data_IF_346601757909
#
_entry.id   IF_346601757909
#
_cell.length_a   1.000
_cell.length_b   1.000
_cell.length_c   1.000
_cell.angle_alpha   90.00
_cell.angle_beta   90.00
_cell.angle_gamma   90.00
#
_symmetry.space_group_name_H-M   'P 1'
#
loop_
_entity.id
_entity.type
_entity.pdbx_description
1 polymer ?
#
# COMPACT_ATOMS: atom_id res chain seq x y z
N UNK A 1 2.02 13.86 8.45
CA UNK A 1 1.82 12.86 7.23
C UNK A 1 1.35 11.63 6.99
N UNK A 2 0.34 11.56 5.84
CA UNK A 2 -0.38 10.35 5.72
C UNK A 2 0.53 9.50 5.15
N UNK A 3 0.13 8.03 5.22
CA UNK A 3 1.46 7.09 4.44
C UNK A 3 0.27 6.24 4.06
N UNK A 4 -0.28 6.56 2.41
CA UNK A 4 -1.28 5.35 1.93
C UNK A 4 -0.44 3.85 1.78
N UNK A 5 1.30 3.97 1.86
CA UNK A 5 1.27 2.72 1.31
C UNK A 5 1.60 2.49 -0.29
N UNK A 6 2.33 1.12 -0.55
CA UNK A 6 2.28 0.74 -1.94
C UNK A 6 1.08 0.11 -2.29
N UNK A 7 1.04 1.10 -3.78
CA UNK A 7 -0.02 1.09 -5.02
C UNK A 7 0.21 0.59 -5.81
N UNK A 8 -1.20 0.25 -6.65
CA UNK A 8 -0.80 -0.14 -8.46
C UNK A 8 -0.99 1.01 -8.75
N UNK A 9 -0.25 2.21 -9.73
CA UNK A 9 -0.33 2.67 -10.89
C UNK A 9 -1.47 2.54 -11.73
N UNK A 10 -2.34 3.08 -12.11
CA UNK A 10 -3.58 2.94 -13.22
C UNK A 10 -2.02 2.72 -14.53
N UNK A 11 -1.22 3.22 -14.90
CA UNK A 11 -0.85 3.23 -15.92
C UNK A 11 0.86 3.25 -15.68
N UNK A 12 1.74 2.97 -16.19
CA UNK A 12 2.95 2.97 -16.02
C UNK A 12 4.05 4.46 -15.98
N UNK A 13 4.83 4.67 -15.33
CA UNK A 13 5.20 6.15 -14.80
C UNK A 13 6.74 5.89 -14.44
N UNK A 14 7.45 5.99 -15.88
CA UNK A 14 8.79 5.84 -15.78
C UNK A 14 8.80 4.83 -15.46
N UNK A 15 8.59 3.80 -16.45
CA UNK A 15 8.90 2.46 -16.31
C UNK A 15 8.46 1.48 -15.07
N UNK A 16 7.67 2.23 -14.14
CA UNK A 16 7.27 1.80 -12.64
C UNK A 16 6.12 1.49 -12.92
N UNK A 17 5.18 0.19 -12.20
CA UNK A 17 3.88 -0.12 -11.78
C UNK A 17 3.11 -0.07 -10.82
N UNK A 18 4.37 0.27 -9.49
CA UNK A 18 3.54 0.74 -8.12
C UNK A 18 4.22 1.79 -7.83
N UNK A 19 3.93 2.63 -6.73
CA UNK A 19 4.88 3.47 -5.95
C UNK A 19 3.97 3.46 -4.81
N UNK A 20 4.46 4.49 -4.01
CA UNK A 20 4.44 4.69 -2.63
C UNK A 20 3.26 6.17 -2.54
N UNK A 21 2.54 5.97 -1.97
CA UNK A 21 1.46 7.47 -2.11
C UNK A 21 1.85 7.90 -0.58
N UNK A 22 2.16 9.14 -0.86
CA UNK A 22 2.25 9.87 0.74
C UNK A 22 1.12 11.01 0.17
N UNK A 23 0.27 11.19 1.31
CA UNK A 23 -0.32 13.17 1.11
C UNK A 23 0.37 13.62 2.62
N UNK A 24 0.23 15.09 2.30
CA UNK A 24 1.12 15.75 3.34
C UNK A 24 0.01 17.08 3.36
N UNK A 25 -0.61 17.34 4.42
CA UNK A 25 -0.93 18.75 4.79
C UNK A 25 0.02 19.92 5.18
N UNK A 26 0.73 20.82 4.59
CA UNK A 26 1.75 21.68 4.85
C UNK A 26 1.25 22.79 5.62
N UNK A 27 1.72 23.67 6.23
CA UNK A 27 1.68 25.05 6.50
C UNK A 27 2.82 25.81 6.48
N UNK A 28 2.99 26.50 5.18
CA UNK A 28 4.13 26.80 4.64
C UNK A 28 4.26 27.92 4.03
N UNK A 29 5.03 29.17 3.88
CA UNK A 29 5.20 30.39 3.01
C UNK A 29 4.84 29.84 1.54
N UNK A 30 4.60 30.53 0.58
CA UNK A 30 5.10 30.19 -0.68
C UNK A 30 6.29 30.14 -1.40
N UNK A 31 7.59 30.61 -1.28
CA UNK A 31 8.49 30.54 -1.09
C UNK A 31 9.33 29.19 -0.53
N UNK A 32 8.95 28.63 0.32
CA UNK A 32 9.28 27.18 0.85
C UNK A 32 8.82 26.08 0.02
N UNK A 33 7.17 26.22 -0.36
CA UNK A 33 6.69 25.11 -1.25
C UNK A 33 7.44 25.26 -2.54
N UNK A 34 7.80 26.76 -3.11
CA UNK A 34 8.61 26.39 -4.58
C UNK A 34 10.11 25.95 -4.32
N UNK A 35 10.50 25.55 -3.16
CA UNK A 35 11.94 25.35 -2.89
C UNK A 35 11.72 24.10 -2.80
N UNK A 36 10.46 23.54 -2.00
CA UNK A 36 10.37 21.92 -1.75
C UNK A 36 10.13 21.31 -3.62
N UNK A 37 9.04 22.15 -3.96
CA UNK A 37 8.83 21.65 -5.26
C UNK A 37 9.57 21.17 -6.38
N UNK A 38 10.83 22.29 -5.90
CA UNK A 38 12.18 22.31 -6.61
C UNK A 38 13.42 20.97 -6.71
N UNK A 39 13.20 20.35 -5.73
CA UNK A 39 13.74 19.68 -4.64
C UNK A 39 13.24 18.00 -5.18
N UNK A 40 11.96 18.21 -4.76
CA UNK A 40 10.96 16.77 -5.29
C UNK A 40 11.10 16.38 -7.03
N UNK A 41 11.40 17.35 -7.34
CA UNK A 41 11.44 17.49 -8.96
C UNK A 41 13.23 16.74 -9.46
N UNK A 42 13.98 17.16 -8.74
CA UNK A 42 15.15 17.03 -9.03
C UNK A 42 15.84 15.30 -8.53
N UNK A 43 15.14 15.27 -7.31
CA UNK A 43 15.03 13.56 -6.67
C UNK A 43 14.38 12.65 -7.62
N UNK A 44 15.13 11.69 -7.92
CA UNK A 44 14.53 10.67 -8.98
C UNK A 44 14.02 9.29 -8.68
N UNK A 45 13.83 9.54 -7.42
CA UNK A 45 12.88 8.72 -6.42
C UNK A 45 11.82 9.14 -6.27
N UNK A 46 11.40 10.13 -6.60
CA UNK A 46 9.91 10.66 -6.91
C UNK A 46 8.92 10.80 -8.04
N UNK A 47 8.84 9.89 -8.24
CA UNK A 47 7.88 9.54 -9.79
C UNK A 47 6.70 10.95 -10.06
N UNK A 48 5.79 11.31 -9.35
CA UNK A 48 5.29 12.46 -10.12
C UNK A 48 4.98 13.41 -8.40
N UNK A 49 4.96 14.14 -8.44
CA UNK A 49 3.98 15.04 -6.99
C UNK A 49 2.90 16.12 -7.73
N UNK A 50 2.09 16.17 -7.12
CA UNK A 50 0.99 17.53 -6.87
C UNK A 50 0.57 18.16 -5.51
N UNK A 51 1.23 19.73 -6.06
CA UNK A 51 0.32 20.18 -4.85
C UNK A 51 -0.84 21.44 -5.14
N UNK A 52 -1.46 21.44 -3.85
CA UNK A 52 -2.75 21.82 -4.23
C UNK A 52 -2.97 23.23 -3.26
N UNK A 53 -2.95 23.89 -4.02
CA UNK A 53 -3.58 25.25 -2.62
C UNK A 53 -5.17 24.91 -2.19
N UNK A 54 -5.24 25.47 -0.86
CA UNK A 54 -6.30 24.96 0.01
C UNK A 54 -6.78 26.14 1.19
N UNK A 55 -7.80 26.31 1.19
CA UNK A 55 -8.50 27.36 2.24
C UNK A 55 -8.13 27.02 3.63
N UNK A 56 -8.31 26.14 3.98
CA UNK A 56 -8.11 25.32 5.47
C UNK A 56 -7.48 23.96 5.11
N UNK A 57 -6.29 23.92 6.18
CA UNK A 57 -5.87 22.28 6.33
C UNK A 57 -6.60 21.20 6.79
N UNK A 58 -7.35 20.68 6.48
CA UNK A 58 -7.75 19.52 7.29
C UNK A 58 -7.22 18.55 8.04
N UNK A 59 -7.09 18.16 9.19
CA UNK A 59 -5.93 17.56 9.61
C UNK A 59 -6.69 15.93 9.92
N UNK A 60 -7.95 16.27 9.16
CA UNK A 60 -8.69 14.72 9.69
C UNK A 60 -7.72 13.48 8.36
N UNK A 61 -8.23 12.34 9.37
CA UNK A 61 -7.21 11.23 8.31
C UNK A 61 -8.53 11.40 6.80
N UNK A 62 -7.74 11.33 5.86
CA UNK A 62 -7.99 11.25 4.52
C UNK A 62 -9.18 9.65 4.42
N UNK A 63 -10.36 10.07 3.46
CA UNK A 63 -10.91 9.20 3.07
C UNK A 63 -10.69 7.42 2.73
N UNK A 64 -9.20 7.58 2.21
CA UNK A 64 -8.54 6.44 1.64
C UNK A 64 -7.43 5.87 2.78
N UNK A 65 -7.28 6.35 4.10
CA UNK A 65 -7.18 5.23 5.51
C UNK A 65 -8.35 5.13 6.03
N UNK A 66 -9.24 6.34 5.88
CA UNK A 66 -10.36 5.87 6.93
C UNK A 66 -11.24 4.18 6.50
N UNK A 67 -10.64 4.43 5.25
CA UNK A 67 -11.48 2.98 4.20
C UNK A 67 -10.57 1.45 4.83
N UNK A 68 -9.08 1.73 4.71
CA UNK A 68 -8.84 1.33 4.89
C UNK A 68 -8.75 0.36 6.66
N UNK A 69 -8.31 1.13 7.26
CA UNK A 69 -8.71 0.85 9.06
C UNK A 69 -9.98 0.36 8.86
N UNK A 70 -11.07 0.23 8.53
CA UNK A 70 -12.47 -0.70 9.07
C UNK A 70 -12.35 -2.27 7.89
N UNK A 71 -11.88 -1.94 6.91
CA UNK A 71 -11.66 -2.64 6.39
C UNK A 71 -10.66 -4.03 6.98
N UNK A 72 -9.05 -3.67 7.66
CA UNK A 72 -8.37 -4.05 8.47
C UNK A 72 -9.21 -4.75 9.73
N UNK A 73 -10.53 -3.95 9.92
CA UNK A 73 -10.58 -4.09 11.57
C UNK A 73 -11.91 -5.79 11.40
N UNK A 74 -12.48 -5.26 10.51
CA UNK A 74 -13.32 -6.33 9.71
C UNK A 74 -12.56 -7.90 9.41
N UNK A 75 -11.17 -7.88 9.00
CA UNK A 75 -10.36 -9.24 8.85
C UNK A 75 -9.88 -9.65 9.79
N UNK A 76 -9.82 -9.20 10.97
CA UNK A 76 -9.25 -9.86 12.30
C UNK A 76 -10.28 -10.59 12.84
N UNK A 77 -11.72 -10.68 13.23
CA UNK A 77 -12.49 -10.97 13.61
C UNK A 77 -12.88 -12.79 13.22
N UNK A 78 -12.25 -13.16 11.73
CA UNK A 78 -12.17 -14.67 10.83
C UNK A 78 -11.08 -15.27 11.63
N UNK A 79 -10.17 -14.93 12.04
CA UNK A 79 -9.14 -15.97 12.63
C UNK A 79 -9.08 -16.23 13.72
N UNK A 80 -10.35 -17.23 14.15
CA UNK A 80 -10.70 -17.94 15.62
C UNK A 80 -11.19 -19.12 14.93
N UNK A 81 -11.13 -19.71 14.17
CA UNK A 81 -12.45 -20.95 13.94
C UNK A 81 -12.09 -21.85 12.99
N UNK A 82 -10.51 -22.02 13.00
CA UNK A 82 -9.86 -23.51 12.22
C UNK A 82 -9.64 -24.23 13.39
N UNK A 83 -10.40 -24.72 14.59
CA UNK A 83 -9.96 -25.66 15.21
C UNK A 83 -10.00 -27.43 14.70
N UNK A 84 -9.47 -28.56 14.66
CA UNK A 84 -10.70 -29.48 14.26
C UNK A 84 -10.31 -29.87 12.64
N UNK A 85 -8.74 -29.97 11.66
CA UNK A 85 -8.68 -31.33 10.76
C UNK A 85 -8.01 -32.00 11.09
N UNK A 86 -8.11 -33.46 12.08
CA UNK A 86 -7.54 -34.42 12.56
C UNK A 86 -6.94 -35.34 11.10
N UNK A 87 -5.94 -35.75 12.07
CA UNK A 87 -4.54 -35.72 10.47
C UNK A 87 -5.07 -37.34 9.84
N UNK A 88 -5.25 -37.19 8.81
CA UNK A 88 -5.79 -38.78 8.19
C UNK A 88 -4.45 -38.91 7.13
N UNK A 89 -3.33 -39.86 7.52
CA UNK A 89 -2.84 -40.50 7.01
C UNK A 89 -2.49 -40.95 5.24
N UNK A 90 -1.76 -40.19 4.46
CA UNK A 90 -1.60 -40.26 3.45
C UNK A 90 -1.09 -41.90 2.93
N UNK A 91 -1.12 -42.80 2.14
CA UNK A 91 -0.36 -44.20 2.37
C UNK A 91 0.29 -44.24 1.36
N UNK A 92 1.67 -44.00 1.14
CA UNK A 92 2.95 -44.41 0.07
C UNK A 92 2.57 -44.45 -0.73
N UNK A 93 2.64 -44.47 -2.30
CA UNK A 93 2.41 -44.54 -3.18
C UNK A 93 4.16 -45.85 -3.58
N UNK A 94 3.76 -47.15 -3.54
CA UNK A 94 4.61 -48.03 -3.93
C UNK A 94 4.44 -48.34 -5.40
N UNK A 95 5.92 -48.02 -5.86
CA UNK A 95 6.85 -47.73 -7.29
C UNK A 95 6.74 -48.98 -7.36
N UNK A 96 5.61 -50.09 -8.09
CA UNK A 96 6.36 -51.23 -7.92
C UNK A 96 7.20 -51.36 -9.82
N UNK A 97 8.52 -51.61 -9.15
CA UNK A 97 9.29 -52.13 -9.83
C UNK A 97 9.19 -53.54 -10.97
N UNK A 98 8.88 -52.76 -12.35
CA UNK A 98 8.60 -54.41 -13.37
C UNK A 98 10.01 -53.99 -14.62
N UNK A 99 10.54 -54.59 -14.04
CA UNK A 99 11.93 -55.84 -14.92
C UNK A 99 11.24 -56.30 -16.12
N UNK A 100 11.73 -56.19 -17.48
CA UNK A 100 11.97 -57.11 -18.90
C UNK A 100 11.49 -56.21 -19.65
#
# INVERSE_FOLDING_TARGET
IEYWGLRNLTYRIKKNRKGHYSLLAIDAPAPAVKEMERQLSINEDVLRYMTVRVEALDLELSPVLARRDRDRESRGDREGGRGDREGGERPRREFDDATA
#
